data_IF_371012587855
#
_entry.id   IF_371012587855
#
_cell.length_a   1.000
_cell.length_b   1.000
_cell.length_c   1.000
_cell.angle_alpha   90.00
_cell.angle_beta   90.00
_cell.angle_gamma   90.00
#
_symmetry.space_group_name_H-M   'P 1'
#
loop_
_entity.id
_entity.type
_entity.pdbx_description
1 polymer ?
#
# COMPACT_ATOMS: atom_id res chain seq x y z
N UNK A 1 5.90 -55.57 -13.64
CA UNK A 1 6.67 -55.92 -12.35
C UNK A 1 4.88 -55.91 -11.16
N UNK A 2 5.13 -56.15 -9.66
CA UNK A 2 3.90 -56.35 -9.29
C UNK A 2 3.53 -54.76 -8.59
N UNK A 3 1.87 -54.50 -8.96
CA UNK A 3 1.87 -53.40 -8.22
C UNK A 3 1.84 -53.23 -7.31
N UNK A 4 1.67 -53.92 -6.06
CA UNK A 4 1.70 -54.12 -4.78
C UNK A 4 3.54 -53.40 -4.42
N UNK A 5 4.68 -53.68 -4.90
CA UNK A 5 5.88 -53.58 -4.92
C UNK A 5 5.80 -51.95 -5.57
N UNK A 6 5.20 -51.76 -6.28
CA UNK A 6 4.83 -50.29 -6.98
C UNK A 6 4.15 -48.90 -5.97
N UNK A 7 3.44 -49.51 -5.30
CA UNK A 7 2.95 -49.22 -4.16
C UNK A 7 3.87 -48.34 -2.79
N UNK A 8 4.54 -49.92 -2.25
CA UNK A 8 4.98 -50.35 -1.70
C UNK A 8 6.17 -48.55 -1.67
N UNK A 9 7.56 -48.29 -2.59
CA UNK A 9 7.79 -47.83 -3.23
C UNK A 9 7.26 -46.21 -3.40
N UNK A 10 6.18 -46.36 -3.25
CA UNK A 10 6.04 -44.94 -3.77
C UNK A 10 5.33 -44.38 -2.36
N UNK A 11 5.05 -45.63 -1.40
CA UNK A 11 4.90 -44.82 0.00
C UNK A 11 5.94 -44.79 0.53
N UNK A 12 7.16 -45.41 0.78
CA UNK A 12 8.53 -45.49 1.42
C UNK A 12 8.97 -43.79 0.74
N UNK A 13 8.83 -43.23 -0.31
CA UNK A 13 9.27 -42.12 -1.57
C UNK A 13 8.55 -40.72 -0.65
N UNK A 14 7.13 -41.09 -0.22
CA UNK A 14 6.18 -40.23 -0.07
C UNK A 14 6.44 -39.92 1.86
N UNK A 15 7.00 -41.24 2.70
CA UNK A 15 7.44 -40.77 3.94
C UNK A 15 8.57 -39.69 4.26
N UNK A 16 9.58 -40.79 3.13
CA UNK A 16 11.16 -39.87 2.94
C UNK A 16 10.73 -38.70 2.92
N UNK A 17 10.04 -38.14 1.55
CA UNK A 17 9.99 -36.81 1.64
C UNK A 17 8.88 -35.90 2.61
N UNK A 18 8.17 -36.78 3.75
CA UNK A 18 7.42 -36.13 4.64
C UNK A 18 8.54 -35.65 5.89
N UNK A 19 9.31 -36.66 5.91
CA UNK A 19 10.39 -36.92 7.11
C UNK A 19 11.51 -35.57 6.39
N UNK A 20 11.68 -35.35 5.76
CA UNK A 20 12.50 -34.43 4.92
C UNK A 20 12.05 -33.33 4.94
N UNK A 21 10.53 -32.88 4.98
CA UNK A 21 9.90 -31.49 5.34
C UNK A 21 9.89 -31.23 6.56
N UNK A 22 10.07 -32.35 7.59
CA UNK A 22 9.49 -31.89 8.92
C UNK A 22 11.03 -31.91 9.48
N UNK A 23 12.28 -32.55 9.18
CA UNK A 23 13.34 -31.99 9.48
C UNK A 23 14.12 -30.68 9.08
N UNK A 24 13.43 -30.13 8.18
CA UNK A 24 13.76 -28.67 7.89
C UNK A 24 13.52 -27.81 9.12
N UNK A 25 15.07 -27.07 9.44
CA UNK A 25 14.53 -26.21 10.54
C UNK A 25 13.77 -25.60 10.11
N UNK A 26 12.58 -24.61 11.12
CA UNK A 26 11.87 -24.05 11.00
C UNK A 26 12.86 -22.39 10.73
N UNK A 27 12.67 -21.83 9.99
CA UNK A 27 13.12 -20.34 9.96
C UNK A 27 12.96 -20.04 11.53
N UNK A 28 14.56 -19.92 11.47
CA UNK A 28 14.76 -19.34 12.96
C UNK A 28 14.40 -17.79 13.30
N UNK A 29 12.59 -17.65 13.62
CA UNK A 29 12.29 -16.43 13.87
C UNK A 29 12.51 -15.88 14.64
N UNK A 30 13.78 -15.23 14.90
CA UNK A 30 14.12 -13.90 15.53
C UNK A 30 15.65 -13.27 15.12
N UNK A 31 15.94 -13.11 14.04
CA UNK A 31 16.41 -12.22 12.72
C UNK A 31 15.26 -11.07 12.08
N UNK A 32 15.19 -10.03 12.70
CA UNK A 32 14.29 -8.62 12.16
C UNK A 32 15.07 -8.22 11.08
N UNK A 33 13.97 -8.61 9.64
CA UNK A 33 14.43 -8.56 8.52
C UNK A 33 15.52 -7.46 8.30
N UNK A 34 16.81 -7.06 7.60
CA UNK A 34 17.30 -5.62 8.07
C UNK A 34 16.43 -4.86 6.45
N UNK A 35 16.78 -3.99 7.00
CA UNK A 35 15.67 -2.97 6.43
C UNK A 35 15.62 -3.44 4.75
N UNK A 36 14.02 -3.28 4.28
CA UNK A 36 13.53 -3.71 2.90
C UNK A 36 13.79 -2.40 2.33
N UNK A 37 14.63 -2.24 1.28
CA UNK A 37 15.07 -1.07 0.26
C UNK A 37 14.06 -1.08 -1.27
N UNK A 38 13.21 -0.71 -0.92
CA UNK A 38 12.59 -0.35 -2.18
C UNK A 38 11.75 0.61 -3.19
N UNK A 39 11.35 0.78 -4.45
CA UNK A 39 10.79 2.12 -4.48
C UNK A 39 9.56 2.02 -4.41
N UNK A 40 8.54 0.76 -3.98
CA UNK A 40 6.89 0.38 -3.98
C UNK A 40 7.33 -0.51 -3.17
N UNK A 41 6.08 -0.34 -1.61
CA UNK A 41 6.02 -1.86 -1.17
C UNK A 41 4.47 -1.89 -1.40
N UNK A 42 3.47 -2.57 -1.56
CA UNK A 42 2.34 -3.35 -1.56
C UNK A 42 1.77 -4.49 -0.95
N UNK A 43 0.87 -4.02 -0.26
CA UNK A 43 -0.34 -5.27 0.45
C UNK A 43 -1.62 -5.86 -0.25
N UNK A 44 -1.67 -6.33 -0.67
CA UNK A 44 -2.52 -7.08 -1.91
C UNK A 44 -3.40 -8.22 -0.76
N UNK A 45 -4.58 -8.70 -1.32
CA UNK A 45 -5.82 -9.35 -0.56
C UNK A 45 -5.71 -10.97 -1.24
N UNK A 46 -6.38 -11.75 -0.89
CA UNK A 46 -6.49 -13.04 -1.81
C UNK A 46 -7.22 -13.07 -2.87
N UNK A 47 -7.76 -11.53 -3.44
CA UNK A 47 -7.96 -11.86 -4.72
C UNK A 47 -7.28 -11.17 -5.68
N UNK A 48 -5.95 -10.79 -5.48
CA UNK A 48 -4.99 -9.85 -6.23
C UNK A 48 -5.28 -8.27 -5.97
N UNK A 49 -6.28 -8.02 -5.37
CA UNK A 49 -6.33 -6.64 -5.32
C UNK A 49 -5.53 -5.78 -4.35
N UNK A 50 -4.67 -5.03 -4.64
CA UNK A 50 -3.75 -3.64 -3.40
C UNK A 50 -4.70 -3.43 -2.33
N UNK A 51 -4.06 -3.16 -1.28
CA UNK A 51 -5.36 -2.65 -0.22
C UNK A 51 -4.42 -1.60 0.56
N UNK A 52 -3.04 -1.80 0.52
CA UNK A 52 -2.24 -0.57 0.90
C UNK A 52 -1.17 -0.37 -0.37
N UNK A 53 -0.61 1.12 -0.31
CA UNK A 53 0.61 1.03 -0.95
C UNK A 53 1.59 1.85 -0.42
N UNK A 54 2.83 1.95 -0.38
CA UNK A 54 3.96 2.91 -0.19
C UNK A 54 4.71 3.02 -1.49
N UNK A 55 4.51 4.12 -2.07
CA UNK A 55 5.00 4.17 -3.24
C UNK A 55 6.03 5.52 -3.49
N UNK A 56 7.16 5.61 -4.41
CA UNK A 56 7.51 6.85 -4.31
C UNK A 56 7.30 7.11 -5.59
N UNK A 57 6.53 8.34 -6.34
CA UNK A 57 6.14 8.81 -7.39
C UNK A 57 7.72 9.54 -8.11
N UNK A 58 8.14 9.66 -9.33
CA UNK A 58 9.13 10.50 -9.64
C UNK A 58 8.27 11.99 -9.67
N UNK A 59 9.58 12.71 -9.76
CA UNK A 59 9.11 14.40 -10.21
C UNK A 59 7.95 14.46 -11.92
N UNK A 60 7.52 15.23 -12.16
CA UNK A 60 7.07 15.42 -13.51
C UNK A 60 6.85 16.95 -13.94
N UNK A 61 7.84 17.63 -14.49
CA UNK A 61 7.54 18.77 -14.66
C UNK A 61 6.56 19.21 -15.61
N UNK A 62 5.87 18.60 -16.68
CA UNK A 62 4.87 18.89 -17.20
C UNK A 62 3.58 19.05 -16.60
N UNK A 63 3.64 18.30 -15.39
CA UNK A 63 2.31 18.39 -14.72
C UNK A 63 1.46 19.54 -14.43
N UNK A 64 0.43 19.91 -15.11
CA UNK A 64 -0.08 21.36 -14.35
C UNK A 64 -1.51 20.56 -13.08
N UNK A 65 -1.50 21.57 -11.77
CA UNK A 65 -1.74 20.98 -11.02
C UNK A 65 -2.94 21.70 -10.71
N UNK A 66 -4.18 21.37 -9.70
CA UNK A 66 -5.16 21.75 -9.64
C UNK A 66 -5.37 23.70 -9.54
N UNK A 67 -4.39 23.74 -8.77
CA UNK A 67 -3.85 25.05 -7.83
C UNK A 67 -3.40 26.09 -9.05
N UNK A 68 -3.01 25.55 -10.25
CA UNK A 68 -2.59 26.00 -11.58
C UNK A 68 -1.05 26.22 -11.49
N UNK A 69 -0.57 25.39 -10.25
CA UNK A 69 0.99 25.17 -10.65
C UNK A 69 1.46 24.31 -12.02
N UNK A 70 2.71 24.53 -12.03
CA UNK A 70 3.15 23.21 -12.89
C UNK A 70 4.31 22.96 -12.36
N UNK A 71 4.46 21.27 -12.54
CA UNK A 71 5.82 20.79 -11.74
C UNK A 71 4.98 19.73 -10.78
N UNK A 72 4.94 18.34 -10.85
CA UNK A 72 4.51 17.80 -9.87
C UNK A 72 6.14 17.51 -9.26
N UNK A 73 5.99 17.81 -7.64
CA UNK A 73 7.30 17.16 -7.49
C UNK A 73 7.54 15.52 -7.22
N UNK A 74 8.61 15.22 -6.76
CA UNK A 74 8.81 13.60 -6.40
C UNK A 74 8.09 13.83 -5.12
N UNK A 75 6.97 12.42 -5.08
CA UNK A 75 6.18 12.28 -4.20
C UNK A 75 6.74 10.95 -3.18
N UNK A 76 6.72 10.92 -1.83
CA UNK A 76 6.42 9.26 -1.35
C UNK A 76 4.77 9.65 -0.91
N UNK A 77 4.01 8.48 -1.02
CA UNK A 77 2.69 8.57 -1.39
C UNK A 77 2.35 6.83 -0.13
N UNK A 78 1.74 6.69 1.04
CA UNK A 78 1.12 6.10 1.65
C UNK A 78 -0.77 6.17 0.95
N UNK A 79 -1.00 4.78 0.49
CA UNK A 79 -2.43 4.63 0.37
C UNK A 79 -3.13 3.52 1.17
N UNK A 80 -4.11 3.92 1.91
CA UNK A 80 -5.20 2.78 2.23
C UNK A 80 -6.20 3.10 0.90
N UNK A 81 -6.55 1.64 0.53
CA UNK A 81 -7.10 1.23 -0.47
C UNK A 81 -8.47 0.17 -0.12
N UNK A 82 -9.70 1.00 -0.48
CA UNK A 82 -10.87 0.06 0.12
C UNK A 82 -11.13 -0.99 -0.42
N UNK A 83 -12.54 -2.05 -0.53
CA UNK A 83 -13.22 -2.78 -1.19
C UNK A 83 -13.18 -2.13 -2.64
N UNK A 84 -13.70 -1.21 -2.62
CA UNK A 84 -14.25 -0.87 -4.40
C UNK A 84 -13.37 -0.39 -4.79
N UNK A 85 -11.83 -0.45 -4.59
CA UNK A 85 -10.54 0.14 -5.16
C UNK A 85 -10.33 1.89 -4.84
N UNK A 86 -10.94 2.71 -4.25
CA UNK A 86 -10.87 4.04 -3.79
C UNK A 86 -10.03 4.16 -2.44
N UNK A 87 -9.33 4.62 -2.73
CA UNK A 87 -8.04 5.04 -1.42
C UNK A 87 -8.90 5.91 -0.44
N UNK A 88 -9.18 5.79 0.35
CA UNK A 88 -9.85 5.82 1.41
C UNK A 88 -8.64 7.31 2.58
N UNK A 89 -7.93 6.31 2.56
CA UNK A 89 -6.71 7.07 3.20
C UNK A 89 -5.71 7.76 2.16
N UNK A 90 -5.31 8.30 1.92
CA UNK A 90 -3.63 9.39 1.82
C UNK A 90 -3.33 10.01 2.60
N UNK A 91 -1.61 9.44 2.48
CA UNK A 91 -0.93 10.55 2.88
C UNK A 91 0.55 10.43 2.30
N UNK A 92 0.66 11.43 1.84
CA UNK A 92 1.56 11.84 0.70
C UNK A 92 2.68 13.52 1.55
N UNK A 93 4.37 13.18 1.29
CA UNK A 93 5.08 13.83 1.31
C UNK A 93 5.82 14.30 -0.24
N UNK A 94 5.93 15.45 0.00
CA UNK A 94 6.57 15.89 -1.73
C UNK A 94 8.02 17.38 -0.91
N UNK A 95 8.86 17.43 -1.62
CA UNK A 95 10.07 18.57 -1.01
C UNK A 95 9.31 19.88 -0.49
N UNK A 96 8.38 20.38 -1.10
CA UNK A 96 7.42 21.71 -0.27
C UNK A 96 6.03 21.32 0.41
N UNK A 97 5.72 19.77 0.94
CA UNK A 97 5.02 20.18 2.40
C UNK A 97 4.31 18.48 2.43
N UNK A 98 3.01 18.35 2.60
CA UNK A 98 2.21 17.15 2.88
C UNK A 98 1.30 17.28 2.99
N UNK A 99 0.54 16.15 3.17
CA UNK A 99 -0.88 16.21 2.82
C UNK A 99 -1.54 14.49 3.22
N UNK A 100 -2.52 14.89 3.83
CA UNK A 100 -3.53 13.75 4.84
C UNK A 100 -4.95 13.83 3.99
N UNK A 101 -5.58 13.30 3.02
CA UNK A 101 -6.63 12.62 2.93
C UNK A 101 -7.06 11.58 3.47
N UNK A 102 -8.20 11.75 4.01
CA UNK A 102 -9.63 11.10 4.72
C UNK A 102 -10.70 10.89 3.96
N UNK A 103 -11.34 9.99 3.06
CA UNK A 103 -12.32 9.99 2.56
C UNK A 103 -13.32 9.11 2.88
N UNK A 104 -14.48 9.42 2.79
CA UNK A 104 -15.84 8.89 3.63
C UNK A 104 -16.59 8.13 2.84
N UNK A 105 -17.75 7.65 2.74
CA UNK A 105 -18.54 6.71 2.12
C UNK A 105 -18.95 6.92 0.63
N UNK A 106 -19.21 8.17 0.74
CA UNK A 106 -19.15 8.66 -0.84
C UNK A 106 -18.57 9.63 -1.12
N UNK A 107 -18.19 10.06 -2.37
CA UNK A 107 -17.01 11.28 -3.25
C UNK A 107 -18.81 12.19 -2.96
N UNK A 108 -18.47 13.38 -2.77
CA UNK A 108 -17.34 13.96 -2.22
C UNK A 108 -16.58 13.62 -1.07
N UNK A 109 -17.33 13.25 -0.11
CA UNK A 109 -17.36 13.53 1.42
C UNK A 109 -15.69 12.97 1.75
N UNK A 110 -14.90 13.91 2.34
CA UNK A 110 -13.73 14.18 2.55
C UNK A 110 -13.21 14.97 3.74
N UNK A 111 -11.98 14.72 4.61
CA UNK A 111 -11.10 15.61 5.29
C UNK A 111 -10.19 15.58 4.55
N UNK A 112 -9.35 16.49 4.24
CA UNK A 112 -8.13 17.09 3.82
C UNK A 112 -7.34 17.93 4.97
N UNK A 113 -6.00 17.73 5.56
CA UNK A 113 -4.96 18.42 6.42
C UNK A 113 -4.05 18.28 5.15
N UNK A 114 -3.92 19.63 4.93
CA UNK A 114 -2.47 20.21 3.96
C UNK A 114 -1.60 21.02 4.62
N UNK A 115 -0.37 21.07 4.73
CA UNK A 115 0.75 22.27 4.82
C UNK A 115 1.48 21.92 3.41
N UNK A 116 2.15 23.34 3.30
CA UNK A 116 2.15 23.26 1.84
C UNK A 116 3.00 24.53 1.89
N UNK A 117 4.48 24.96 1.33
CA UNK A 117 4.98 26.00 1.52
C UNK A 117 4.92 27.16 3.01
N UNK A 118 4.71 28.00 3.14
CA UNK A 118 4.34 28.67 3.76
C UNK A 118 2.77 28.65 4.82
N UNK A 119 2.02 27.44 3.94
CA UNK A 119 0.45 27.51 4.14
C UNK A 119 0.17 26.55 5.01
N UNK A 120 -0.84 26.43 5.82
CA UNK A 120 -1.54 25.25 6.52
C UNK A 120 -3.00 25.19 6.53
N UNK A 121 -3.84 24.27 6.15
CA UNK A 121 -5.31 24.48 6.33
C UNK A 121 -5.83 23.04 6.51
N UNK A 122 -6.85 22.59 7.04
CA UNK A 122 -8.17 21.87 7.37
C UNK A 122 -9.16 21.94 6.43
N UNK A 123 -9.56 21.48 5.12
CA UNK A 123 -10.52 21.43 4.54
C UNK A 123 -11.72 20.21 4.38
N UNK A 124 -13.07 20.66 5.09
CA UNK A 124 -13.73 19.53 5.05
C UNK A 124 -14.85 19.62 3.98
N UNK A 125 -15.33 18.21 3.45
CA UNK A 125 -15.95 18.51 2.33
C UNK A 125 -17.46 17.39 3.11
N UNK A 126 -18.53 17.71 2.98
CA UNK A 126 -19.57 16.61 2.83
C UNK A 126 -20.26 15.92 1.77
N UNK A 127 -21.01 15.15 1.88
CA UNK A 127 -21.86 14.33 0.71
C UNK A 127 -22.58 15.16 -0.34
N UNK A 128 -22.96 16.55 0.07
CA UNK A 128 -23.64 17.47 -0.60
C UNK A 128 -22.47 18.65 -1.32
N UNK A 129 -21.31 18.23 -1.31
CA UNK A 129 -20.38 18.99 -2.01
C UNK A 129 -20.00 20.23 -0.96
N UNK A 130 -20.64 20.54 0.01
CA UNK A 130 -19.84 21.55 0.60
C UNK A 130 -18.87 21.63 1.23
N UNK A 131 -18.20 22.51 1.50
CA UNK A 131 -16.89 22.90 1.48
C UNK A 131 -16.49 23.93 2.78
N UNK A 132 -16.03 23.18 3.94
CA UNK A 132 -15.39 24.28 4.92
C UNK A 132 -14.08 24.41 5.31
N UNK A 133 -13.30 25.34 4.83
CA UNK A 133 -12.30 25.51 4.85
C UNK A 133 -11.93 25.95 6.39
N UNK A 134 -10.77 26.00 6.85
CA UNK A 134 -10.25 25.92 8.33
C UNK A 134 -8.92 26.81 7.74
N UNK A 135 -8.39 27.93 8.14
CA UNK A 135 -6.59 27.98 8.05
C UNK A 135 -6.58 29.14 9.58
N UNK A 136 -5.37 29.15 9.81
CA UNK A 136 -4.39 30.24 10.62
C UNK A 136 -5.08 31.39 10.38
#
# INVERSE_FOLDING_TARGET
MNTQRFLIALTVVNVATLAISLARPGAAADDVAPVLRGRALQIVDDRGRVRASITVFPANPAVKLPDGTTGYPETVLLRLINSKGGPNVKLATTEDGAGLVLGGESNPTHVEVLARGATTSLKLTNKDGQVKLIAP
#
